data_IF_979193094417
#
_entry.id   IF_979193094417
#
_cell.length_a   1.000
_cell.length_b   1.000
_cell.length_c   1.000
_cell.angle_alpha   90.00
_cell.angle_beta   90.00
_cell.angle_gamma   90.00
#
_symmetry.space_group_name_H-M   'P 1'
#
loop_
_entity.id
_entity.type
_entity.pdbx_description
1 polymer ?
#
# COMPACT_ATOMS: atom_id res chain seq x y z
N UNK A 1 5.08 -24.86 2.56
CA UNK A 1 6.65 -23.90 2.68
C UNK A 1 6.46 -22.49 1.55
N UNK A 2 5.83 -21.13 2.11
CA UNK A 2 5.73 -19.97 2.01
C UNK A 2 6.82 -19.60 0.84
N UNK A 3 6.93 -19.59 -0.24
CA UNK A 3 7.51 -18.87 -1.07
C UNK A 3 7.53 -17.85 -0.99
N UNK A 4 7.87 -17.08 -0.02
CA UNK A 4 8.27 -15.35 0.05
C UNK A 4 8.78 -14.46 -1.50
N UNK A 5 8.24 -14.34 -2.19
CA UNK A 5 8.52 -14.16 -3.65
C UNK A 5 9.53 -12.46 -3.16
N UNK A 6 10.21 -12.75 -3.07
CA UNK A 6 11.28 -11.13 -2.64
C UNK A 6 11.27 -10.20 -3.50
N UNK A 7 10.72 -9.32 -3.42
CA UNK A 7 10.63 -8.18 -4.45
C UNK A 7 12.00 -7.74 -4.08
N UNK A 8 12.31 -8.16 -5.38
CA UNK A 8 14.39 -7.30 -5.06
C UNK A 8 14.21 -5.76 -5.48
N UNK A 9 13.92 -5.02 -4.41
CA UNK A 9 14.59 -3.65 -4.82
C UNK A 9 15.65 -3.03 -4.88
N UNK A 10 15.93 -2.81 -6.18
CA UNK A 10 17.42 -2.47 -6.72
C UNK A 10 17.94 -1.41 -5.68
N UNK A 11 18.32 -1.17 -4.67
CA UNK A 11 19.25 -0.02 -4.35
C UNK A 11 19.73 0.63 -5.56
N UNK A 12 19.13 1.65 -6.13
CA UNK A 12 19.43 2.00 -7.18
C UNK A 12 19.49 3.63 -6.71
N UNK A 13 20.14 4.20 -6.41
CA UNK A 13 20.85 6.02 -5.72
C UNK A 13 19.96 6.23 -7.23
N UNK A 14 18.33 6.92 -7.61
CA UNK A 14 18.54 7.94 -8.65
C UNK A 14 17.97 9.47 -7.95
N UNK A 15 19.01 9.90 -7.83
CA UNK A 15 18.37 11.54 -7.51
C UNK A 15 17.93 11.97 -8.39
N UNK A 16 16.50 12.26 -8.64
CA UNK A 16 15.82 12.64 -9.16
C UNK A 16 14.67 13.83 -8.65
N UNK A 17 14.78 14.93 -9.07
CA UNK A 17 14.08 15.88 -8.13
C UNK A 17 12.55 16.13 -8.44
N UNK A 18 11.96 16.77 -8.08
CA UNK A 18 10.81 17.01 -8.05
C UNK A 18 9.86 16.63 -8.44
N UNK A 19 9.22 15.70 -7.53
CA UNK A 19 7.49 15.44 -7.02
C UNK A 19 7.33 16.12 -5.75
N UNK A 20 7.22 17.52 -6.25
CA UNK A 20 6.66 18.11 -4.47
C UNK A 20 5.34 17.09 -3.88
N UNK A 21 5.52 16.54 -2.72
CA UNK A 21 4.43 15.98 -1.94
C UNK A 21 4.39 14.39 -1.37
N UNK A 22 5.46 13.78 -2.28
CA UNK A 22 4.90 11.98 -1.99
C UNK A 22 6.08 11.70 -1.03
N UNK A 23 6.13 11.45 0.36
CA UNK A 23 7.52 11.03 0.81
C UNK A 23 7.13 9.26 0.41
N UNK A 24 8.51 8.65 0.60
CA UNK A 24 7.73 7.18 1.07
C UNK A 24 7.48 7.02 2.48
N UNK A 25 6.98 6.30 2.78
CA UNK A 25 6.22 6.01 4.61
C UNK A 25 7.68 5.65 5.19
N UNK A 26 8.19 6.49 6.03
CA UNK A 26 9.03 6.06 6.87
C UNK A 26 8.79 4.79 7.70
N UNK A 27 9.74 3.12 7.34
CA UNK A 27 9.20 2.21 8.48
C UNK A 27 10.12 2.48 9.29
N UNK A 28 10.04 3.58 10.14
CA UNK A 28 10.87 3.85 11.11
C UNK A 28 10.67 3.72 12.80
N UNK A 29 9.24 4.18 13.21
CA UNK A 29 8.88 4.22 14.60
C UNK A 29 7.82 3.77 14.94
N UNK A 30 6.67 2.95 14.53
CA UNK A 30 5.52 2.23 14.57
C UNK A 30 6.05 1.68 16.14
N UNK A 31 5.07 1.97 16.98
CA UNK A 31 4.92 1.69 18.23
C UNK A 31 4.26 0.07 18.45
N UNK A 32 4.85 -0.35 19.63
CA UNK A 32 4.10 -1.76 19.56
C UNK A 32 2.02 -1.38 19.43
N UNK A 33 1.74 -0.61 19.68
CA UNK A 33 -0.04 -0.70 20.04
C UNK A 33 -0.27 -0.12 18.91
N UNK A 34 0.53 0.32 17.87
CA UNK A 34 -0.13 0.51 16.42
C UNK A 34 0.60 -1.00 15.40
N UNK A 35 1.45 -1.29 15.89
CA UNK A 35 1.87 -2.38 15.11
C UNK A 35 0.62 -3.48 15.64
N UNK A 36 0.34 -3.78 16.50
CA UNK A 36 -0.59 -5.01 17.19
C UNK A 36 -1.91 -4.49 16.42
N UNK A 37 -2.74 -2.85 16.41
CA UNK A 37 -3.40 -2.97 15.70
C UNK A 37 -3.41 -3.22 14.24
N UNK A 38 -2.65 -2.97 13.55
CA UNK A 38 -1.99 -2.87 12.27
C UNK A 38 -2.56 -4.55 11.75
N UNK A 39 -2.14 -5.22 12.62
CA UNK A 39 -2.06 -6.97 12.62
C UNK A 39 -3.31 -7.07 12.93
N UNK A 40 -4.16 -7.13 13.58
CA UNK A 40 -5.64 -7.26 13.68
C UNK A 40 -6.24 -7.05 12.84
N UNK A 41 -5.83 -6.08 12.17
CA UNK A 41 -7.18 -5.43 10.98
C UNK A 41 -6.27 -6.32 9.69
N UNK A 42 -5.38 -6.59 9.27
CA UNK A 42 -5.07 -7.01 8.25
C UNK A 42 -5.09 -8.50 8.43
N UNK A 43 -5.77 -9.37 9.72
CA UNK A 43 -5.64 -10.25 9.80
C UNK A 43 -6.45 -11.33 8.84
N UNK A 44 -7.26 -10.69 8.59
CA UNK A 44 -8.40 -11.49 7.77
C UNK A 44 -7.95 -11.60 6.37
N UNK A 45 -7.42 -10.39 5.99
CA UNK A 45 -6.52 -10.46 4.68
C UNK A 45 -5.52 -11.58 4.29
N UNK A 46 -4.89 -11.70 5.79
CA UNK A 46 -3.76 -12.47 5.73
C UNK A 46 -3.55 -14.06 5.78
N UNK A 47 -4.87 -14.17 6.82
CA UNK A 47 -5.62 -15.74 6.98
C UNK A 47 -6.64 -15.87 5.27
N UNK A 48 -6.71 -14.86 4.19
CA UNK A 48 -7.22 -15.68 3.06
C UNK A 48 -5.94 -15.54 2.42
N UNK A 49 -5.24 -14.86 2.15
CA UNK A 49 -3.96 -15.05 1.04
C UNK A 49 -3.15 -16.47 1.75
N UNK A 50 -2.77 -16.68 2.57
CA UNK A 50 -2.48 -17.96 3.42
C UNK A 50 -3.22 -18.88 2.86
N UNK A 51 -4.20 -19.41 3.58
CA UNK A 51 -5.46 -20.46 2.83
C UNK A 51 -5.48 -20.53 1.44
N UNK A 52 -5.35 -19.76 0.19
CA UNK A 52 -5.26 -19.85 -1.16
C UNK A 52 -3.67 -20.06 -1.31
N UNK A 53 -2.71 -20.15 -0.94
CA UNK A 53 -1.59 -19.73 -1.55
C UNK A 53 -0.80 -19.03 -2.06
N UNK A 54 -1.24 -17.61 -1.95
CA UNK A 54 -1.25 -16.32 -2.37
C UNK A 54 -0.04 -15.25 -1.79
N UNK A 55 0.80 -14.92 -2.30
CA UNK A 55 2.37 -14.23 -2.43
C UNK A 55 1.51 -12.65 -1.68
N UNK A 56 2.07 -12.22 -0.71
CA UNK A 56 1.28 -11.23 -0.34
C UNK A 56 2.93 -10.37 -0.15
N UNK A 57 2.81 -8.98 0.30
CA UNK A 57 3.33 -8.15 0.58
C UNK A 57 2.73 -6.89 2.03
N UNK A 58 3.32 -7.10 2.88
CA UNK A 58 2.84 -5.59 3.48
C UNK A 58 4.05 -4.51 3.44
N UNK A 59 3.44 -3.42 3.63
CA UNK A 59 4.23 -2.46 3.93
C UNK A 59 3.92 -1.67 4.89
N UNK A 60 4.27 -0.79 6.07
CA UNK A 60 3.92 0.18 6.77
C UNK A 60 4.39 1.25 7.03
N UNK A 61 3.98 2.28 7.99
CA UNK A 61 4.58 3.84 7.28
C UNK A 61 3.04 4.85 8.77
N UNK A 62 3.88 5.86 8.36
CA UNK A 62 3.23 6.90 9.44
C UNK A 62 3.19 7.95 8.79
N UNK A 63 1.82 8.65 8.81
CA UNK A 63 1.68 9.69 8.08
C UNK A 63 0.54 10.66 8.87
N UNK A 64 0.49 12.07 8.70
CA UNK A 64 -0.03 13.21 9.29
C UNK A 64 -1.33 13.13 8.60
N UNK A 65 -2.61 13.86 8.42
CA UNK A 65 -3.72 14.23 7.81
C UNK A 65 -3.45 15.10 6.93
N UNK A 66 -3.51 14.59 5.77
CA UNK A 66 -3.08 15.58 5.12
C UNK A 66 -2.19 15.33 3.67
N UNK A 67 -1.11 14.08 4.71
CA UNK A 67 -0.05 13.52 3.52
C UNK A 67 -0.37 12.18 2.74
N UNK A 68 0.38 12.31 1.68
CA UNK A 68 0.51 10.99 0.99
C UNK A 68 1.77 10.55 0.72
N UNK A 69 1.92 9.14 1.00
CA UNK A 69 3.02 8.24 0.99
C UNK A 69 2.56 7.22 -0.14
N UNK A 70 3.89 7.25 -1.30
CA UNK A 70 3.37 6.63 -2.61
C UNK A 70 4.94 5.79 -2.49
N UNK A 71 4.36 4.43 -3.45
CA UNK A 71 5.95 3.45 -3.65
C UNK A 71 5.38 3.28 -4.98
N UNK A 72 6.47 2.86 -5.48
CA UNK A 72 6.93 2.48 -6.70
C UNK A 72 6.82 1.02 -6.78
N UNK A 73 5.75 -0.09 -7.93
CA UNK A 73 5.63 -0.90 -7.46
C UNK A 73 5.37 -2.04 -9.67
N UNK A 74 6.52 -2.83 -9.18
CA UNK A 74 6.55 -3.12 -10.94
C UNK A 74 5.28 -4.22 -10.69
N UNK A 75 3.96 -4.15 -12.01
CA UNK A 75 2.87 -4.85 -12.07
C UNK A 75 3.48 -5.33 -13.59
N UNK A 76 3.35 -7.07 -13.68
CA UNK A 76 3.03 -7.58 -15.21
C UNK A 76 1.65 -7.38 -15.62
N UNK A 77 1.60 -6.93 -17.30
CA UNK A 77 0.34 -7.47 -18.30
C UNK A 77 -0.34 -8.35 -17.71
N UNK A 78 -1.89 -8.38 -17.32
CA UNK A 78 -2.72 -9.52 -17.64
C UNK A 78 -2.80 -10.10 -16.05
N UNK A 79 -1.87 -10.23 -15.41
CA UNK A 79 -1.84 -10.20 -13.84
C UNK A 79 -3.10 -9.54 -12.92
N UNK A 80 -3.77 -10.59 -12.01
CA UNK A 80 -4.39 -9.94 -10.88
C UNK A 80 -3.56 -9.15 -10.16
N UNK A 81 -3.99 -8.02 -9.26
CA UNK A 81 -3.18 -7.71 -8.64
C UNK A 81 -4.28 -6.96 -7.03
N UNK A 82 -4.59 -7.44 -6.17
CA UNK A 82 -5.15 -6.47 -4.88
C UNK A 82 -4.12 -5.86 -4.05
N UNK A 83 -4.41 -4.52 -3.52
CA UNK A 83 -4.33 -4.28 -2.89
C UNK A 83 -5.26 -3.80 -1.57
N UNK A 84 -4.84 -3.48 -0.91
CA UNK A 84 -5.78 -3.27 0.71
C UNK A 84 -4.91 -2.65 1.67
N UNK A 85 -5.15 -1.08 2.58
CA UNK A 85 -4.79 -0.51 3.26
C UNK A 85 -5.77 -0.39 4.23
N UNK A 86 -4.97 -0.77 5.69
CA UNK A 86 -5.54 -0.71 6.67
C UNK A 86 -4.87 0.94 7.77
N UNK A 87 -5.29 1.21 8.86
CA UNK A 87 -4.52 2.37 9.56
C UNK A 87 -5.12 1.96 11.06
N UNK A 88 -4.42 2.46 11.84
CA UNK A 88 -4.45 2.68 13.25
C UNK A 88 -5.86 3.31 13.72
N UNK A 89 -6.33 3.06 15.50
CA UNK A 89 -7.74 3.53 15.49
C UNK A 89 -7.68 4.53 15.56
N UNK A 90 -6.40 5.75 15.43
CA UNK A 90 -6.69 7.31 15.28
C UNK A 90 -7.10 7.57 14.17
N UNK A 91 -6.93 6.98 12.68
CA UNK A 91 -7.23 7.18 11.66
C UNK A 91 -8.55 6.87 11.50
N UNK A 92 -9.56 7.21 10.79
CA UNK A 92 -10.76 7.17 10.37
C UNK A 92 -10.66 7.43 8.36
N UNK A 93 -9.96 7.78 8.20
CA UNK A 93 -10.41 8.06 6.63
C UNK A 93 -8.88 7.86 5.69
N UNK A 94 -8.62 7.08 5.12
CA UNK A 94 -7.52 6.96 3.84
C UNK A 94 -8.01 6.33 2.43
N UNK A 95 -7.45 7.29 1.80
CA UNK A 95 -8.07 6.87 0.07
C UNK A 95 -6.35 6.35 -0.21
N UNK A 96 -6.77 5.85 -1.92
CA UNK A 96 -5.63 4.27 -2.00
C UNK A 96 -5.74 5.04 -3.69
N UNK A 97 -4.50 5.46 -4.42
CA UNK A 97 -4.84 5.33 -5.68
C UNK A 97 -3.91 4.64 -6.45
N UNK A 98 -4.14 4.11 -7.72
CA UNK A 98 -2.76 3.10 -8.26
C UNK A 98 -2.50 4.18 -9.84
N UNK A 99 -1.31 4.24 -10.05
CA UNK A 99 -1.61 5.07 -11.10
C UNK A 99 -0.90 4.56 -11.79
N UNK A 100 -0.83 4.51 -13.78
CA UNK A 100 -0.05 3.90 -14.86
C UNK A 100 1.41 4.32 -14.83
N UNK A 101 2.37 3.77 -15.73
CA UNK A 101 3.38 4.49 -16.44
C UNK A 101 3.65 5.87 -16.95
N UNK A 102 2.47 6.03 -17.22
CA UNK A 102 1.88 7.12 -17.68
C UNK A 102 1.79 8.59 -17.24
N UNK A 103 1.85 8.00 -15.63
CA UNK A 103 0.91 8.78 -14.40
C UNK A 103 -0.55 9.36 -14.33
N UNK A 104 -1.23 8.49 -15.57
CA UNK A 104 -2.76 8.69 -15.18
C UNK A 104 -3.28 7.32 -14.17
N UNK A 105 -3.79 7.96 -13.60
CA UNK A 105 -4.98 7.03 -12.71
C UNK A 105 -5.65 5.65 -13.07
N UNK A 106 -5.14 4.68 -12.62
CA UNK A 106 -5.74 3.19 -13.60
C UNK A 106 -6.63 2.93 -12.64
N UNK A 107 -6.48 2.92 -11.19
CA UNK A 107 -7.88 2.35 -10.02
C UNK A 107 -7.66 3.29 -8.98
N UNK A 108 -8.66 3.36 -8.22
CA UNK A 108 -8.55 3.94 -7.21
C UNK A 108 -10.14 3.32 -6.35
N UNK A 109 -9.65 3.71 -4.70
CA UNK A 109 -10.73 4.03 -3.88
C UNK A 109 -10.85 4.98 -2.61
N UNK A 110 -11.64 5.81 -2.80
CA UNK A 110 -11.96 7.33 -2.17
C UNK A 110 -13.24 7.61 -1.19
N UNK A 111 -13.76 6.06 -0.87
CA UNK A 111 -14.45 6.37 0.15
C UNK A 111 -14.12 7.04 1.58
N UNK A 112 -14.85 7.54 2.03
CA UNK A 112 -14.91 8.20 3.71
C UNK A 112 -14.59 7.01 4.64
N UNK A 113 -13.63 5.87 4.50
CA UNK A 113 -13.61 4.81 5.31
C UNK A 113 -11.85 4.59 5.53
N UNK A 114 -12.03 3.54 6.55
CA UNK A 114 -10.58 3.61 6.49
C UNK A 114 -9.67 2.24 6.30
N UNK A 115 -10.66 1.99 5.43
CA UNK A 115 -10.02 0.20 4.59
C UNK A 115 -10.07 -0.12 2.97
N UNK A 116 -9.00 1.00 2.27
CA UNK A 116 -9.75 1.29 1.09
C UNK A 116 -9.33 -0.31 0.05
N UNK A 117 -10.27 -0.56 -1.03
CA UNK A 117 -9.22 -1.96 -1.25
C UNK A 117 -9.30 -1.57 -2.67
N UNK A 118 -8.47 -1.90 -3.73
CA UNK A 118 -8.66 -1.82 -5.05
C UNK A 118 -8.01 -3.38 -5.80
N UNK A 119 -8.65 -3.56 -7.09
CA UNK A 119 -7.99 -4.55 -7.83
C UNK A 119 -7.47 -4.05 -9.36
N UNK A 120 -6.51 -4.66 -9.69
CA UNK A 120 -5.51 -4.11 -10.44
C UNK A 120 -5.47 -5.02 -12.19
N UNK A 121 -5.96 -5.10 -12.63
CA UNK A 121 -5.23 -5.93 -14.10
C UNK A 121 -4.42 -5.12 -15.23
N UNK A 122 -3.12 -4.64 -14.95
CA UNK A 122 -2.50 -3.87 -16.22
C UNK A 122 -2.60 -4.31 -17.16
N UNK A 123 -2.47 -3.82 -18.27
CA UNK A 123 -2.57 -3.47 -19.63
C UNK A 123 -1.37 -3.79 -20.27
N UNK A 124 -0.67 -2.99 -19.72
CA UNK A 124 1.27 -3.27 -20.15
C UNK A 124 2.11 -3.74 -18.78
N UNK A 125 2.98 -3.94 -19.00
CA UNK A 125 3.69 -4.17 -18.03
C UNK A 125 4.77 -3.13 -17.94
N UNK A 126 5.11 -2.49 -16.21
CA UNK A 126 5.83 -1.22 -16.01
C UNK A 126 5.57 -1.21 -14.76
N UNK A 127 6.55 -0.19 -14.40
CA UNK A 127 6.18 0.72 -13.24
C UNK A 127 4.99 1.18 -12.62
N UNK A 128 3.84 1.14 -11.52
CA UNK A 128 3.09 1.57 -11.11
C UNK A 128 3.40 2.27 -9.87
N UNK A 129 2.49 3.38 -9.58
CA UNK A 129 2.40 4.25 -8.14
C UNK A 129 1.63 3.78 -7.52
N UNK A 130 1.71 3.52 -6.17
CA UNK A 130 0.44 3.13 -5.63
C UNK A 130 0.58 4.50 -4.60
N UNK A 131 -0.27 5.42 -4.22
CA UNK A 131 -0.20 6.22 -3.04
C UNK A 131 -1.53 5.89 -2.14
N UNK A 132 -1.38 6.40 -1.31
CA UNK A 132 -2.15 6.10 0.20
C UNK A 132 -2.27 7.99 0.89
N UNK A 133 -3.44 8.28 0.71
CA UNK A 133 -3.43 9.39 1.37
C UNK A 133 -4.11 9.44 2.56
N UNK A 134 -3.70 10.13 3.71
CA UNK A 134 -3.66 9.85 4.80
C UNK A 134 -4.86 11.77 5.03
N UNK A 135 -5.98 11.19 4.92
CA UNK A 135 -7.81 12.28 5.20
C UNK A 135 -7.84 12.55 6.32
N UNK A 136 -7.99 11.81 7.65
CA UNK A 136 -8.59 12.11 8.33
C UNK A 136 -6.90 11.13 9.94
N UNK A 137 -6.70 11.51 10.57
CA UNK A 137 -5.90 11.41 11.96
C UNK A 137 -6.27 12.20 12.92
N UNK A 138 -6.62 11.83 14.10
CA UNK A 138 -6.75 12.15 15.16
C UNK A 138 -5.45 12.59 15.85
N UNK A 139 -4.38 11.59 15.65
CA UNK A 139 -3.10 11.89 16.17
C UNK A 139 -2.13 13.29 15.30
N UNK A 140 -1.22 13.49 15.65
CA UNK A 140 0.40 14.08 15.26
C UNK A 140 0.30 13.36 13.74
N UNK A 141 0.04 11.76 13.80
CA UNK A 141 0.60 11.27 12.69
C UNK A 141 0.13 9.79 13.33
N UNK A 142 -0.59 9.14 12.19
CA UNK A 142 -1.51 7.71 12.15
C UNK A 142 -0.42 6.91 11.61
N UNK A 143 -0.72 5.47 11.80
CA UNK A 143 -0.25 4.58 11.18
C UNK A 143 -0.47 3.48 10.20
N UNK A 144 -0.14 3.34 8.99
CA UNK A 144 -0.70 2.65 8.53
C UNK A 144 0.02 1.31 7.65
N UNK A 145 -1.24 0.17 7.05
CA UNK A 145 0.00 -0.75 6.61
C UNK A 145 -0.87 -0.77 5.12
N UNK A 146 -0.17 -1.43 4.05
CA UNK A 146 -0.41 -1.60 2.98
C UNK A 146 0.01 -3.26 2.37
N UNK A 147 -1.19 -3.89 2.19
CA UNK A 147 -0.93 -5.36 2.00
C UNK A 147 -1.29 -5.33 0.28
N UNK A 148 -0.37 -5.77 -0.41
CA UNK A 148 -0.19 -6.32 -1.75
C UNK A 148 -0.02 -7.82 -2.18
N UNK A 149 -1.01 -7.89 -2.93
CA UNK A 149 -0.74 -9.55 -3.42
C UNK A 149 -1.11 -9.92 -4.95
N UNK A 150 -0.38 -10.35 -5.75
CA UNK A 150 -0.87 -10.90 -6.80
C UNK A 150 -1.88 -12.85 -6.54
N UNK A 151 -2.81 -12.48 -7.19
CA UNK A 151 -3.91 -13.50 -7.03
C UNK A 151 -3.68 -13.82 -8.43
N UNK A 152 -3.30 -15.51 -8.35
CA UNK A 152 -3.43 -16.62 -9.91
C UNK A 152 -4.50 -17.23 -9.51
N UNK A 153 -4.88 -16.98 -10.99
CA UNK A 153 -6.17 -17.55 -11.12
C UNK A 153 -5.97 -19.32 -11.67
#
# INVERSE_FOLDING_TARGET
MVRALRWIVPLGLCVFGGLAGAQEPSSGDLNEDQIRQLEQKLSEYVQIAEANDIAYEITTGLLSAGEAGATEITLEKGQIYQFAAVCDEACSDIDMTVRGPDGVDVQWDRFADAAPAVEVVPKEDGAFILEVVMKECANDRCALAVMGARVEE
#
